data_IF_485203937749
#
_entry.id   IF_485203937749
#
_cell.length_a   1.000
_cell.length_b   1.000
_cell.length_c   1.000
_cell.angle_alpha   90.00
_cell.angle_beta   90.00
_cell.angle_gamma   90.00
#
_symmetry.space_group_name_H-M   'P 1'
#
loop_
_entity.id
_entity.type
_entity.pdbx_description
1 polymer ?
#
# COMPACT_ATOMS: atom_id res chain seq x y z
N UNK A 1 -17.41 -1.50 6.84
CA UNK A 1 -17.77 0.58 6.80
C UNK A 1 -18.60 0.93 6.15
N UNK A 2 -19.61 1.04 6.80
CA UNK A 2 -21.43 1.70 6.51
C UNK A 2 -21.11 2.90 6.51
N UNK A 3 -21.06 3.88 5.69
CA UNK A 3 -21.11 5.52 5.77
C UNK A 3 -20.63 6.27 4.20
N UNK A 4 -19.77 5.26 3.95
CA UNK A 4 -18.79 6.40 3.22
C UNK A 4 -18.88 6.65 1.69
N UNK A 5 -20.00 6.39 1.51
CA UNK A 5 -20.76 6.28 0.12
C UNK A 5 -20.87 7.72 -0.68
N UNK A 6 -21.61 8.75 0.39
CA UNK A 6 -21.41 10.25 -0.20
C UNK A 6 -20.08 10.84 -0.55
N UNK A 7 -19.03 10.25 0.38
CA UNK A 7 -17.67 10.81 0.61
C UNK A 7 -17.27 10.30 -1.35
N UNK A 8 -17.27 8.59 -1.31
CA UNK A 8 -16.74 8.21 -2.22
C UNK A 8 -17.62 8.74 -3.62
N UNK A 9 -18.64 8.54 -3.70
CA UNK A 9 -19.53 9.78 -4.94
C UNK A 9 -18.63 11.00 -4.96
N UNK A 10 -18.82 11.43 -3.76
CA UNK A 10 -18.32 13.17 -4.10
C UNK A 10 -16.70 13.05 -4.23
N UNK A 11 -16.07 12.19 -4.72
CA UNK A 11 -14.65 11.87 -4.94
C UNK A 11 -14.54 11.49 -6.56
N UNK A 12 -16.26 11.16 -7.02
CA UNK A 12 -15.90 10.26 -8.57
C UNK A 12 -14.93 8.78 -8.07
N UNK A 13 -15.07 8.50 -6.99
CA UNK A 13 -14.38 7.40 -7.30
C UNK A 13 -15.19 6.07 -7.34
N UNK A 14 -14.81 4.66 -7.77
CA UNK A 14 -16.09 3.32 -8.08
C UNK A 14 -15.58 2.54 -6.10
N UNK A 15 -16.98 2.48 -5.82
CA UNK A 15 -16.88 2.30 -4.69
C UNK A 15 -16.48 0.77 -4.55
N UNK A 16 -14.97 0.20 -3.64
CA UNK A 16 -14.59 -0.53 -3.64
C UNK A 16 -14.68 -1.30 -2.19
N UNK A 17 -15.58 -0.51 -0.79
CA UNK A 17 -15.70 -0.53 0.15
C UNK A 17 -16.04 -2.24 0.54
N UNK A 18 -15.42 -3.03 1.46
CA UNK A 18 -15.40 -4.22 1.88
C UNK A 18 -16.74 -4.16 2.56
N UNK A 19 -17.82 -5.04 2.43
CA UNK A 19 -18.83 -5.33 2.74
C UNK A 19 -18.31 -6.25 4.18
N UNK A 20 -19.08 -6.04 5.45
CA UNK A 20 -19.28 -6.29 6.69
C UNK A 20 -20.12 -7.13 7.03
N UNK A 21 -20.04 -8.44 7.06
CA UNK A 21 -20.88 -8.88 7.97
C UNK A 21 -21.49 -9.43 9.55
N UNK A 22 -22.55 -8.93 10.09
CA UNK A 22 -22.77 -8.60 11.20
C UNK A 22 -23.74 -9.86 11.70
N UNK A 23 -23.53 -10.23 13.48
CA UNK A 23 -24.45 -11.31 14.09
C UNK A 23 -25.22 -11.86 13.90
N UNK A 24 -26.14 -11.37 13.29
CA UNK A 24 -27.82 -11.46 12.88
C UNK A 24 -27.53 -11.69 11.06
N UNK A 25 -26.55 -10.73 10.37
CA UNK A 25 -26.50 -11.41 8.83
C UNK A 25 -25.19 -11.39 8.90
N UNK A 26 -24.93 -12.63 8.27
CA UNK A 26 -23.71 -13.42 7.79
C UNK A 26 -23.78 -12.96 6.79
N UNK A 27 -21.82 -12.76 5.86
CA UNK A 27 -22.39 -12.32 4.40
C UNK A 27 -22.53 -13.63 3.61
N UNK A 28 -23.30 -13.29 2.74
CA UNK A 28 -23.20 -14.44 1.62
C UNK A 28 -22.32 -14.76 0.66
N UNK A 29 -22.07 -15.62 -0.21
CA UNK A 29 -20.64 -16.34 -0.57
C UNK A 29 -20.29 -15.14 -1.62
N UNK A 30 -21.46 -14.61 -2.43
CA UNK A 30 -20.89 -13.57 -3.35
C UNK A 30 -20.29 -12.95 -2.86
N UNK A 31 -20.85 -12.51 -1.71
CA UNK A 31 -20.30 -11.04 -1.11
C UNK A 31 -19.05 -11.36 -0.73
N UNK A 32 -18.94 -12.44 -0.33
CA UNK A 32 -17.16 -13.16 0.13
C UNK A 32 -16.10 -12.84 -0.78
N UNK A 33 -16.66 -14.10 -2.23
CA UNK A 33 -16.16 -13.40 -3.29
C UNK A 33 -15.96 -12.16 -3.64
N UNK A 34 -16.37 -11.20 -3.78
CA UNK A 34 -15.96 -9.91 -4.10
C UNK A 34 -14.99 -9.42 -3.37
N UNK A 35 -15.20 -9.48 -1.43
CA UNK A 35 -14.67 -9.04 -0.75
C UNK A 35 -13.01 -9.92 -1.11
N UNK A 36 -13.11 -11.11 -1.23
CA UNK A 36 -11.53 -11.69 -1.87
C UNK A 36 -11.08 -11.11 -2.87
N UNK A 37 -11.54 -10.70 -3.53
CA UNK A 37 -11.01 -9.99 -4.52
C UNK A 37 -10.51 -8.35 -4.75
N UNK A 38 -11.28 -7.36 -3.75
CA UNK A 38 -10.99 -6.48 -3.20
C UNK A 38 -9.25 -6.46 -2.43
N UNK A 39 -9.08 -7.89 -1.79
CA UNK A 39 -8.85 -7.49 -0.09
C UNK A 39 -7.36 -8.54 -1.09
N UNK A 40 -7.09 -8.84 -2.41
CA UNK A 40 -5.70 -9.15 -2.59
C UNK A 40 -4.60 -8.11 -3.45
N UNK A 41 -5.63 -6.51 -3.72
CA UNK A 41 -5.04 -5.64 -4.55
C UNK A 41 -4.99 -5.25 -3.19
N UNK A 42 -5.67 -4.98 -2.35
CA UNK A 42 -5.86 -4.23 -0.89
C UNK A 42 -3.91 -4.75 0.44
N UNK A 43 -4.24 -5.99 0.18
CA UNK A 43 -2.66 -6.68 1.33
C UNK A 43 -2.06 -6.03 0.94
N UNK A 44 -1.36 -5.87 -0.54
CA UNK A 44 -0.56 -5.39 -1.23
C UNK A 44 0.30 -4.05 -0.66
N UNK A 45 -1.08 -3.16 -1.09
CA UNK A 45 -0.98 -1.71 -0.38
C UNK A 45 -0.32 -1.73 1.16
N UNK A 46 -1.64 -1.92 1.83
CA UNK A 46 -1.37 -1.75 3.19
C UNK A 46 -0.46 -2.40 3.56
N UNK A 47 -0.01 -3.75 3.31
CA UNK A 47 1.53 -4.11 4.24
C UNK A 47 2.56 -2.75 4.22
N UNK A 48 2.31 -1.89 2.95
CA UNK A 48 3.47 -0.45 2.84
C UNK A 48 3.05 0.06 4.29
N UNK A 49 2.12 0.85 4.03
CA UNK A 49 1.37 1.66 4.58
C UNK A 49 1.84 1.05 6.58
N UNK A 50 1.76 -0.30 6.70
CA UNK A 50 1.87 -0.73 7.78
C UNK A 50 3.14 -0.61 8.26
N UNK A 51 4.10 -0.81 7.60
CA UNK A 51 5.63 -1.30 7.55
C UNK A 51 6.17 0.16 7.91
N UNK A 52 5.50 0.81 6.91
CA UNK A 52 5.90 2.78 7.28
C UNK A 52 5.52 3.34 8.71
N UNK A 53 4.48 2.79 8.99
CA UNK A 53 3.67 3.24 10.18
C UNK A 53 4.76 2.53 11.62
N UNK A 54 4.47 1.62 11.18
CA UNK A 54 5.06 0.90 12.53
C UNK A 54 6.42 0.53 12.44
N UNK A 55 7.19 0.75 11.45
CA UNK A 55 8.73 0.21 11.49
C UNK A 55 9.66 1.77 11.37
N UNK A 56 9.19 2.96 10.12
CA UNK A 56 9.89 3.70 10.10
C UNK A 56 9.44 4.91 10.17
N UNK A 57 8.44 5.22 10.90
CA UNK A 57 7.84 6.03 11.47
C UNK A 57 7.66 7.40 10.16
N UNK A 58 7.36 6.92 9.41
CA UNK A 58 7.55 7.64 7.73
C UNK A 58 6.34 8.34 7.51
N UNK A 59 4.90 8.36 7.88
CA UNK A 59 3.59 8.91 8.02
C UNK A 59 3.84 10.22 8.16
N UNK A 60 4.65 10.28 9.00
CA UNK A 60 4.67 12.38 8.78
C UNK A 60 6.07 12.67 8.83
N UNK A 61 6.01 13.97 8.06
CA UNK A 61 7.49 14.49 7.86
C UNK A 61 7.27 16.07 8.22
N UNK A 62 8.35 16.26 8.88
CA UNK A 62 8.29 17.38 9.81
C UNK A 62 9.81 18.36 9.38
N UNK A 63 9.70 18.46 8.08
CA UNK A 63 10.66 19.46 7.30
C UNK A 63 10.77 20.49 6.97
N UNK A 64 11.49 21.83 6.87
CA UNK A 64 10.90 23.09 6.18
C UNK A 64 11.93 22.85 4.78
N UNK A 65 10.54 23.50 3.83
CA UNK A 65 11.20 23.70 2.49
C UNK A 65 10.41 22.50 1.66
N UNK A 66 9.90 22.39 0.68
CA UNK A 66 9.13 21.57 -0.27
C UNK A 66 10.08 20.13 -0.89
N UNK A 67 11.26 20.84 -0.95
CA UNK A 67 12.69 20.05 -1.80
C UNK A 67 12.77 19.00 -0.95
N UNK A 68 13.19 19.54 0.27
CA UNK A 68 13.75 18.56 1.53
C UNK A 68 12.62 17.40 1.81
N UNK A 69 11.34 18.20 1.57
CA UNK A 69 10.47 16.97 2.24
C UNK A 69 10.47 16.07 0.99
N UNK A 70 10.27 16.04 -0.46
CA UNK A 70 10.56 15.43 -1.30
C UNK A 70 11.17 14.65 -1.57
N UNK A 71 12.63 14.78 -1.01
CA UNK A 71 13.82 14.35 -0.96
C UNK A 71 13.57 13.20 0.21
N UNK A 72 13.02 13.31 1.66
CA UNK A 72 12.35 12.47 2.60
C UNK A 72 11.58 11.31 2.24
N UNK A 73 10.58 12.16 1.17
CA UNK A 73 9.87 10.98 0.91
C UNK A 73 10.30 9.96 0.13
N UNK A 74 11.07 10.47 -1.06
CA UNK A 74 11.92 9.14 -1.97
C UNK A 74 12.99 8.50 -0.84
N UNK A 75 13.54 8.73 0.13
CA UNK A 75 14.45 8.24 0.66
C UNK A 75 13.76 7.25 1.64
N UNK A 76 12.56 7.56 2.24
CA UNK A 76 11.62 6.17 2.65
C UNK A 76 10.80 5.46 2.11
N UNK A 77 10.85 6.01 0.70
CA UNK A 77 10.51 4.97 0.14
C UNK A 77 10.89 3.91 -0.61
N UNK A 78 12.35 4.39 -0.91
CA UNK A 78 14.11 3.54 -0.88
C UNK A 78 13.89 2.57 -0.14
N UNK A 79 14.03 3.29 1.12
CA UNK A 79 14.32 2.19 1.95
C UNK A 79 13.33 1.17 2.41
N UNK A 80 12.26 1.50 2.59
CA UNK A 80 10.70 0.53 2.24
C UNK A 80 11.13 -0.93 1.37
N UNK A 81 11.30 -0.28 -0.17
CA UNK A 81 11.84 -1.05 -0.58
C UNK A 81 13.14 -1.85 -0.84
N UNK A 82 14.12 -1.53 -0.33
CA UNK A 82 15.20 -2.23 0.11
C UNK A 82 14.88 -3.56 1.09
N UNK A 83 14.43 -3.03 1.97
CA UNK A 83 13.99 -3.47 3.32
C UNK A 83 12.98 -4.61 3.02
N UNK A 84 11.88 -4.67 1.72
CA UNK A 84 10.90 -5.69 1.32
C UNK A 84 11.78 -6.56 0.42
N UNK A 85 12.96 -5.98 -0.76
CA UNK A 85 13.27 -6.96 -1.14
C UNK A 85 14.38 -8.06 -0.14
N UNK A 86 15.05 -7.86 1.00
CA UNK A 86 15.70 -8.56 1.68
C UNK A 86 14.55 -9.65 2.75
N UNK A 87 13.22 -9.21 2.69
CA UNK A 87 12.53 -9.91 3.24
C UNK A 87 11.91 -11.00 2.31
N UNK A 88 11.36 -10.78 0.98
CA UNK A 88 11.08 -11.40 0.07
C UNK A 88 12.11 -12.36 -0.49
N UNK A 89 13.47 -12.22 0.31
CA UNK A 89 14.60 -13.05 -0.27
C UNK A 89 14.78 -12.83 -2.08
N UNK A 90 14.78 -11.94 -2.41
CA UNK A 90 14.68 -11.56 -3.57
C UNK A 90 15.88 -11.32 -4.34
N UNK A 91 16.50 -12.03 -5.22
CA UNK A 91 17.73 -12.06 -6.09
C UNK A 91 18.11 -10.16 -6.55
N UNK A 92 18.31 -9.25 -6.16
CA UNK A 92 18.71 -7.90 -6.51
C UNK A 92 19.30 -8.64 -8.37
N UNK A 93 19.72 -8.93 -9.17
CA UNK A 93 20.74 -9.53 -10.39
C UNK A 93 21.34 -7.55 -10.92
N UNK A 94 22.49 -7.80 -10.73
CA UNK A 94 23.05 -6.61 -11.11
C UNK A 94 22.60 -6.16 -12.65
N UNK A 95 21.66 -5.46 -12.89
CA UNK A 95 21.15 -4.43 -13.97
C UNK A 95 22.21 -3.65 -14.96
N UNK A 96 23.40 -3.60 -13.84
CA UNK A 96 24.27 -2.27 -14.39
C UNK A 96 25.42 -2.71 -14.46
N UNK A 97 26.17 -3.95 -14.83
CA UNK A 97 27.33 -4.85 -15.10
C UNK A 97 26.80 -5.67 -15.87
N UNK A 98 26.20 -5.34 -17.02
CA UNK A 98 26.36 -6.11 -18.34
C UNK A 98 26.04 -4.73 -19.49
N UNK A 99 27.22 -4.92 -20.49
CA UNK A 99 27.57 -4.25 -21.42
C UNK A 99 28.36 -2.95 -21.24
N UNK A 100 29.37 -2.92 -21.16
CA UNK A 100 30.72 -2.02 -21.08
C UNK A 100 32.02 -2.91 -21.72
N UNK A 101 32.40 -3.83 -21.28
CA UNK A 101 33.81 -4.77 -21.29
C UNK A 101 33.32 -5.95 -22.58
N UNK A 102 32.92 -5.66 -23.32
CA UNK A 102 33.02 -6.72 -24.79
C UNK A 102 33.51 -5.73 -26.04
#
# INVERSE_FOLDING_TARGET
YIGQEETIESSGMRNMVHEKGNRYHKLTDAQKASNKEKSRTRARVEHVFGFMTNSMNAMSIRTIGYIRATGKIGLANLTYNMMRCTQLKKKVHNVFLRDSYA
#
